data_IF_572882561264
#
_entry.id   IF_572882561264
#
_cell.length_a   1.000
_cell.length_b   1.000
_cell.length_c   1.000
_cell.angle_alpha   90.00
_cell.angle_beta   90.00
_cell.angle_gamma   90.00
#
_symmetry.space_group_name_H-M   'P 1'
#
loop_
_entity.id
_entity.type
_entity.pdbx_description
1 polymer ?
#
# COMPACT_ATOMS: atom_id res chain seq x y z
N UNK A 1 4.25 45.70 40.68
CA UNK A 1 3.74 45.74 39.52
C UNK A 1 4.00 44.15 38.58
N UNK A 2 3.10 43.64 38.68
CA UNK A 2 3.24 41.95 38.61
C UNK A 2 2.62 42.14 37.19
N UNK A 3 3.20 41.20 36.24
CA UNK A 3 2.53 41.21 34.96
C UNK A 3 1.92 39.42 34.77
N UNK A 4 0.79 39.63 35.03
CA UNK A 4 -0.06 37.84 34.97
C UNK A 4 0.38 37.68 33.46
N UNK A 5 0.77 36.60 33.05
CA UNK A 5 1.22 36.04 31.83
C UNK A 5 -0.32 35.39 31.49
N UNK A 6 -0.97 35.43 30.63
CA UNK A 6 -2.07 35.36 29.93
C UNK A 6 -1.59 33.85 29.31
N UNK A 7 -2.88 32.81 29.67
CA UNK A 7 -2.56 31.66 29.45
C UNK A 7 -2.36 31.40 28.10
N UNK A 8 -1.27 30.61 27.41
CA UNK A 8 -1.57 29.84 25.94
C UNK A 8 -2.54 29.06 25.94
N UNK A 9 -3.46 29.49 24.30
CA UNK A 9 -4.12 29.16 23.88
C UNK A 9 -4.00 27.58 23.69
N UNK A 10 -4.31 26.27 24.46
CA UNK A 10 -4.13 25.01 24.02
C UNK A 10 -5.19 24.84 23.07
N UNK A 11 -4.55 24.97 21.61
CA UNK A 11 -4.98 24.60 20.47
C UNK A 11 -5.14 22.93 20.84
N UNK A 12 -6.54 22.58 21.03
CA UNK A 12 -7.12 21.34 21.10
C UNK A 12 -7.42 20.63 19.74
N UNK A 13 -6.54 20.15 19.75
CA UNK A 13 -6.68 19.00 17.87
C UNK A 13 -7.61 18.10 18.37
N UNK A 14 -8.94 18.54 17.71
CA UNK A 14 -9.95 17.76 17.34
C UNK A 14 -9.57 15.87 16.90
N UNK A 15 -8.33 15.89 16.86
CA UNK A 15 -8.23 14.22 16.70
C UNK A 15 -8.42 13.39 18.19
N UNK A 16 -9.34 12.27 17.92
CA UNK A 16 -9.55 11.55 18.96
C UNK A 16 -8.18 10.85 19.77
N UNK A 17 -8.02 10.17 20.51
CA UNK A 17 -6.33 9.70 20.84
C UNK A 17 -6.66 8.36 20.10
N UNK A 18 -5.51 8.05 19.52
CA UNK A 18 -5.47 6.49 18.91
C UNK A 18 -5.83 5.03 19.49
N UNK A 19 -7.03 4.96 19.41
CA UNK A 19 -7.69 3.45 19.10
C UNK A 19 -7.10 2.47 18.51
N UNK A 20 -7.04 1.12 19.53
CA UNK A 20 -6.89 0.02 18.91
C UNK A 20 -7.82 -0.71 17.77
N UNK A 21 -9.06 0.05 17.55
CA UNK A 21 -9.88 -0.23 16.94
C UNK A 21 -10.25 0.73 15.44
N UNK A 22 -8.70 1.36 15.12
CA UNK A 22 -8.90 2.42 13.97
C UNK A 22 -8.46 1.37 13.33
N UNK A 23 -8.72 1.57 11.86
CA UNK A 23 -8.66 1.03 10.64
C UNK A 23 -7.95 1.67 9.67
N UNK A 24 -6.90 1.17 8.87
CA UNK A 24 -6.25 2.21 7.39
C UNK A 24 -6.93 1.62 6.35
N UNK A 25 -8.24 2.65 5.77
CA UNK A 25 -8.87 2.26 4.46
C UNK A 25 -7.70 2.65 3.44
N UNK A 26 -7.40 2.08 2.20
CA UNK A 26 -6.89 2.36 0.93
C UNK A 26 -7.58 1.81 -0.19
N UNK A 27 -7.84 3.01 -0.73
CA UNK A 27 -9.03 2.91 -2.02
C UNK A 27 -7.91 3.37 -3.33
N UNK A 28 -7.83 2.23 -4.57
CA UNK A 28 -6.96 2.44 -5.51
C UNK A 28 -6.30 1.18 -5.87
N UNK A 29 -4.78 1.17 -6.82
CA UNK A 29 -4.74 0.70 -7.44
C UNK A 29 -3.76 -0.52 -6.50
N UNK A 30 -4.11 -1.48 -7.16
CA UNK A 30 -3.21 -3.24 -6.60
C UNK A 30 -2.75 -3.48 -7.77
N UNK A 31 -1.46 -3.74 -8.66
CA UNK A 31 -1.13 -4.35 -9.32
C UNK A 31 -0.05 -5.43 -9.61
N UNK A 32 0.19 -6.42 -10.09
CA UNK A 32 1.33 -7.18 -10.67
C UNK A 32 2.48 -6.57 -11.52
N UNK A 33 3.39 -6.74 -10.81
CA UNK A 33 4.58 -5.54 -11.66
C UNK A 33 5.67 -6.49 -12.38
N UNK A 34 5.95 -7.03 -13.27
CA UNK A 34 6.76 -8.03 -14.17
C UNK A 34 8.04 -7.34 -14.28
N UNK A 35 9.31 -7.95 -13.51
CA UNK A 35 10.36 -7.08 -13.39
C UNK A 35 11.58 -7.81 -13.86
N UNK A 36 12.13 -7.62 -14.93
CA UNK A 36 12.73 -7.85 -16.26
C UNK A 36 14.15 -7.57 -15.89
N UNK A 37 14.95 -8.13 -15.74
CA UNK A 37 16.43 -7.74 -15.86
C UNK A 37 17.09 -8.00 -17.34
N UNK A 38 17.81 -6.71 -17.47
CA UNK A 38 18.23 -7.30 -18.80
C UNK A 38 20.14 -6.52 -19.14
N UNK A 39 20.36 -7.32 -19.45
CA UNK A 39 22.06 -6.12 -20.04
C UNK A 39 21.54 -4.66 -20.88
N UNK A 40 20.62 -3.61 -20.94
CA UNK A 40 20.79 -3.03 -21.10
C UNK A 40 19.22 -2.51 -21.95
N UNK A 41 18.74 -1.38 -21.89
CA UNK A 41 17.44 -0.91 -22.03
C UNK A 41 17.48 -1.19 -23.78
N UNK A 42 16.49 -2.17 -24.29
CA UNK A 42 16.22 -2.33 -25.44
C UNK A 42 16.27 -1.15 -26.36
N UNK A 43 16.93 -1.16 -28.15
CA UNK A 43 17.05 -0.12 -28.86
C UNK A 43 15.06 -0.05 -29.83
N UNK A 44 14.81 0.87 -30.39
CA UNK A 44 13.34 0.59 -31.58
C UNK A 44 13.36 -0.98 -32.01
N UNK A 45 12.94 -1.72 -32.07
CA UNK A 45 12.83 -2.76 -32.87
C UNK A 45 13.96 -3.87 -32.66
N UNK A 46 14.72 -3.76 -31.02
CA UNK A 46 15.86 -4.44 -31.10
C UNK A 46 14.91 -5.45 -29.87
N UNK A 47 14.72 -6.98 -30.16
CA UNK A 47 14.54 -8.12 -28.81
C UNK A 47 15.60 -8.37 -28.18
N UNK A 48 16.14 -8.19 -26.89
CA UNK A 48 16.67 -8.50 -26.27
C UNK A 48 16.41 -9.68 -25.43
N UNK A 49 17.02 -10.56 -24.49
CA UNK A 49 16.59 -11.85 -23.88
C UNK A 49 17.20 -10.80 -22.74
N UNK A 50 15.64 -11.52 -21.70
CA UNK A 50 16.39 -10.98 -20.50
C UNK A 50 17.00 -12.22 -19.38
N UNK A 51 17.76 -11.46 -18.60
CA UNK A 51 18.61 -12.69 -17.99
C UNK A 51 17.66 -13.01 -16.79
N UNK A 52 17.13 -12.31 -16.29
CA UNK A 52 15.91 -12.81 -15.18
C UNK A 52 14.74 -12.16 -15.43
N UNK A 53 13.39 -13.01 -14.47
CA UNK A 53 12.10 -12.41 -14.79
C UNK A 53 11.64 -13.00 -13.08
N UNK A 54 11.47 -11.83 -12.47
CA UNK A 54 10.43 -11.99 -11.25
C UNK A 54 9.13 -10.99 -11.40
N UNK A 55 8.20 -12.26 -10.78
CA UNK A 55 6.47 -11.14 -10.69
C UNK A 55 6.73 -10.98 -8.61
N UNK A 56 5.85 -9.60 -8.93
CA UNK A 56 5.71 -8.99 -7.65
C UNK A 56 4.28 -8.58 -7.62
N UNK A 57 4.20 -8.75 -6.08
CA UNK A 57 2.59 -7.23 -6.18
C UNK A 57 3.34 -5.84 -6.28
N UNK A 58 2.22 -5.17 -6.67
CA UNK A 58 2.70 -3.84 -6.55
C UNK A 58 1.31 -3.03 -6.13
N UNK A 59 1.33 -1.68 -7.01
CA UNK A 59 0.44 -0.28 -7.17
C UNK A 59 0.69 0.49 -5.66
N UNK A 60 0.33 1.63 -6.41
CA UNK A 60 0.37 2.41 -4.77
C UNK A 60 -0.36 2.25 -3.68
N UNK A 61 -1.71 1.47 -3.55
CA UNK A 61 -2.49 1.55 -2.89
C UNK A 61 -1.98 -0.16 -2.28
N UNK A 62 -1.58 -1.31 -2.57
CA UNK A 62 -1.43 -2.03 -2.25
C UNK A 62 0.44 -2.03 -1.61
N UNK A 63 1.54 -1.38 -1.79
CA UNK A 63 2.60 -1.09 -1.55
C UNK A 63 2.10 -0.53 -0.06
N UNK A 64 1.33 0.75 -0.23
CA UNK A 64 0.81 1.95 1.46
C UNK A 64 0.84 0.60 2.28
N UNK A 65 -0.63 -0.15 2.19
CA UNK A 65 -1.25 -1.30 2.81
C UNK A 65 -0.46 -2.14 3.40
N UNK A 66 0.17 -2.75 2.33
CA UNK A 66 1.65 -3.76 2.89
C UNK A 66 2.22 -3.27 4.23
N UNK A 67 2.90 -2.46 4.07
CA UNK A 67 3.60 -1.01 4.67
C UNK A 67 3.24 -0.67 5.85
N UNK A 68 1.89 -0.34 5.61
CA UNK A 68 0.73 -0.05 7.10
C UNK A 68 0.63 -1.37 7.91
N UNK A 69 0.22 -2.54 7.54
CA UNK A 69 0.19 -3.66 7.87
C UNK A 69 1.33 -3.93 8.39
N UNK A 70 2.52 -4.16 7.82
CA UNK A 70 3.94 -4.55 8.52
C UNK A 70 4.09 -4.26 9.78
N UNK A 71 3.81 -2.48 9.94
CA UNK A 71 3.62 -1.72 11.20
C UNK A 71 3.03 -1.79 12.19
N UNK A 72 2.03 -2.90 11.89
CA UNK A 72 1.15 -3.35 13.03
C UNK A 72 -0.19 -2.45 13.08
N UNK A 73 -0.57 -1.66 11.83
CA UNK A 73 -1.61 -1.64 11.51
C UNK A 73 -3.02 -2.39 11.26
N UNK A 74 -4.27 -1.88 10.90
CA UNK A 74 -5.20 -2.72 10.48
C UNK A 74 -5.73 -2.35 9.26
N UNK A 75 -5.13 -2.24 7.93
CA UNK A 75 -5.73 -1.95 6.93
C UNK A 75 -6.72 -2.99 6.16
N UNK A 76 -7.13 -2.50 5.39
CA UNK A 76 -8.13 -2.69 4.58
C UNK A 76 -8.42 -2.19 3.13
N UNK A 77 -8.40 -2.76 1.82
CA UNK A 77 -8.63 -2.47 0.43
C UNK A 77 -9.86 -2.87 -0.29
N UNK A 78 -9.98 -1.04 -0.96
CA UNK A 78 -11.16 -1.23 -1.55
C UNK A 78 -10.15 -0.84 -3.24
N UNK A 79 -10.49 -1.68 -3.98
CA UNK A 79 -9.91 -2.32 -5.34
C UNK A 79 -10.54 -3.19 -6.39
N UNK A 80 -10.37 -3.00 -7.68
CA UNK A 80 -10.81 -3.94 -8.48
C UNK A 80 -9.64 -4.50 -9.04
N UNK A 81 -9.80 -6.14 -9.50
CA UNK A 81 -8.80 -7.27 -9.61
C UNK A 81 -9.37 -8.47 -10.55
N UNK A 82 -8.40 -8.47 -11.44
CA UNK A 82 -8.99 -9.57 -12.66
C UNK A 82 -9.42 -10.83 -12.30
N UNK A 83 -10.42 -11.75 -12.06
CA UNK A 83 -11.12 -12.98 -11.55
C UNK A 83 -9.73 -13.85 -12.23
N UNK A 84 -8.88 -14.00 -12.62
CA UNK A 84 -7.75 -14.84 -12.96
C UNK A 84 -6.65 -14.91 -12.50
N UNK A 85 -5.64 -15.95 -12.23
CA UNK A 85 -4.85 -16.28 -11.37
C UNK A 85 -3.56 -15.13 -11.00
N UNK A 86 -3.65 -14.23 -11.86
CA UNK A 86 -2.46 -13.27 -11.18
C UNK A 86 -3.77 -11.80 -10.10
N UNK A 87 -4.65 -11.92 -10.18
CA UNK A 87 -5.63 -11.54 -9.11
C UNK A 87 -5.83 -12.16 -8.01
N UNK A 88 -5.87 -13.26 -8.15
CA UNK A 88 -6.10 -14.34 -6.73
C UNK A 88 -4.40 -14.28 -6.41
N UNK A 89 -3.46 -14.13 -6.94
CA UNK A 89 -1.81 -14.23 -6.41
C UNK A 89 -1.88 -13.05 -5.43
N UNK A 90 -1.97 -12.21 -6.12
CA UNK A 90 -1.83 -10.41 -5.45
C UNK A 90 -3.14 -10.78 -3.83
N UNK A 91 -4.32 -10.85 -4.18
CA UNK A 91 -5.31 -11.22 -3.12
C UNK A 91 -4.31 -11.59 -1.93
N UNK A 92 -4.16 -13.01 -1.80
CA UNK A 92 -2.98 -14.01 -1.63
C UNK A 92 -1.74 -13.40 -0.84
N UNK A 93 -0.91 -12.61 -2.01
CA UNK A 93 0.24 -11.87 -1.53
C UNK A 93 -0.18 -10.71 -0.27
N UNK A 94 -1.54 -10.11 -0.53
CA UNK A 94 -2.30 -8.71 0.57
C UNK A 94 -2.07 -9.37 1.72
N UNK A 95 -3.36 -10.61 1.69
CA UNK A 95 -3.60 -11.35 2.93
C UNK A 95 -2.54 -11.89 3.98
N UNK A 96 -1.58 -12.50 3.19
CA UNK A 96 -0.81 -12.90 3.60
C UNK A 96 0.37 -11.96 4.88
N UNK A 97 0.44 -10.82 4.40
CA UNK A 97 1.02 -9.39 4.63
C UNK A 97 0.27 -8.71 6.22
N UNK A 98 -1.00 -9.23 6.32
CA UNK A 98 -2.14 -8.50 6.82
C UNK A 98 -3.13 -8.01 6.52
N UNK A 99 -3.00 -7.67 5.38
CA UNK A 99 -4.42 -6.57 4.67
C UNK A 99 -5.73 -7.48 4.53
N UNK A 100 -6.89 -7.00 4.70
CA UNK A 100 -7.99 -7.08 4.69
C UNK A 100 -8.37 -6.96 3.28
N UNK A 101 -8.68 -8.15 2.48
CA UNK A 101 -9.27 -7.83 0.82
C UNK A 101 -10.89 -8.50 0.93
N UNK A 102 -11.65 -8.22 1.75
CA UNK A 102 -12.76 -8.76 1.66
C UNK A 102 -13.52 -7.56 1.20
N UNK A 103 -12.75 -6.14 0.37
CA UNK A 103 -13.84 -5.50 -0.29
C UNK A 103 -13.33 -5.25 -1.83
N UNK A 104 -12.35 -6.35 -2.31
CA UNK A 104 -12.34 -6.53 -3.66
C UNK A 104 -12.93 -6.97 -4.25
N UNK A 105 -13.11 -6.64 -5.66
CA UNK A 105 -14.01 -6.99 -6.84
C UNK A 105 -13.27 -7.86 -7.90
#
# INVERSE_FOLDING_TARGET
>A
MTMSLSSSSKVQSDIPPFSENWIVLGCGIVSVDYLATVDAFPKPDEKIRSKSMKVAGGGNTGNALTAAARLGLKPRVISEVANDVLGRNVMTELESDGVDTSYIV
#
